data_IF_901639280617
#
_entry.id   IF_901639280617
#
_cell.length_a   1.000
_cell.length_b   1.000
_cell.length_c   1.000
_cell.angle_alpha   90.00
_cell.angle_beta   90.00
_cell.angle_gamma   90.00
#
_symmetry.space_group_name_H-M   'P 1'
#
loop_
_entity.id
_entity.type
_entity.pdbx_description
1 polymer ?
#
# COMPACT_ATOMS: atom_id res chain seq x y z
N UNK A 1 -71.48 -40.66 23.71
CA UNK A 1 -71.98 -39.55 24.84
C UNK A 1 -70.83 -40.34 26.29
N UNK A 2 -70.36 -39.41 26.76
CA UNK A 2 -69.95 -39.66 27.77
C UNK A 2 -68.18 -40.59 27.80
N UNK A 3 -67.07 -40.17 28.87
CA UNK A 3 -66.57 -39.27 29.91
C UNK A 3 -65.33 -40.51 29.99
N UNK A 4 -64.11 -39.49 30.26
CA UNK A 4 -63.08 -40.39 31.27
C UNK A 4 -63.17 -40.83 32.58
N UNK A 5 -62.16 -41.60 32.71
CA UNK A 5 -61.83 -42.55 33.88
C UNK A 5 -60.86 -42.68 34.32
N UNK A 6 -59.34 -42.40 34.74
CA UNK A 6 -58.74 -42.09 35.87
C UNK A 6 -58.47 -43.61 36.49
N UNK A 7 -56.98 -43.33 36.61
CA UNK A 7 -56.06 -43.65 37.82
C UNK A 7 -55.76 -45.59 38.47
N UNK A 8 -54.80 -45.89 38.22
CA UNK A 8 -53.50 -45.38 39.11
C UNK A 8 -52.72 -47.71 39.59
N UNK A 9 -51.54 -47.27 39.65
CA UNK A 9 -50.63 -48.09 40.26
C UNK A 9 -49.54 -49.26 39.50
N UNK A 10 -49.02 -49.55 39.63
CA UNK A 10 -47.54 -49.07 40.80
C UNK A 10 -46.45 -49.71 39.73
N UNK A 11 -45.21 -48.96 40.61
CA UNK A 11 -43.88 -48.82 40.56
C UNK A 11 -43.02 -50.23 40.32
N UNK A 12 -41.78 -50.32 40.07
CA UNK A 12 -40.83 -50.84 40.11
C UNK A 12 -39.16 -49.97 40.48
N UNK A 13 -38.88 -50.23 41.50
CA UNK A 13 -37.69 -49.24 41.54
C UNK A 13 -36.21 -50.18 41.16
N UNK A 14 -35.55 -49.70 40.89
CA UNK A 14 -34.17 -49.45 40.39
C UNK A 14 -33.32 -50.86 40.12
N UNK A 15 -32.94 -51.32 38.65
CA UNK A 15 -31.66 -51.22 38.84
C UNK A 15 -30.66 -50.69 37.69
N UNK A 16 -29.58 -49.68 38.65
CA UNK A 16 -29.14 -49.25 37.46
C UNK A 16 -27.64 -50.27 37.44
N UNK A 17 -27.23 -50.65 36.20
CA UNK A 17 -26.19 -51.44 35.56
C UNK A 17 -25.10 -50.94 35.74
N UNK A 18 -23.87 -51.30 35.74
CA UNK A 18 -22.22 -50.65 36.52
C UNK A 18 -21.70 -50.63 35.09
N UNK A 19 -20.74 -49.83 35.36
CA UNK A 19 -19.39 -49.49 34.28
C UNK A 19 -18.92 -50.21 33.64
N UNK A 20 -18.68 -49.95 32.93
CA UNK A 20 -17.34 -51.03 31.79
C UNK A 20 -16.40 -49.76 30.89
N UNK A 21 -15.29 -49.04 31.26
CA UNK A 21 -14.50 -48.97 30.31
C UNK A 21 -14.07 -47.37 29.65
N UNK A 22 -14.14 -46.65 30.90
CA UNK A 22 -13.13 -45.55 30.57
C UNK A 22 -11.95 -45.89 31.01
N UNK A 23 -11.03 -46.35 29.67
CA UNK A 23 -9.49 -45.85 29.84
C UNK A 23 -8.88 -46.90 28.73
N UNK A 24 -8.53 -45.96 27.62
CA UNK A 24 -7.30 -45.88 26.41
C UNK A 24 -7.29 -44.16 25.87
N UNK A 25 -6.40 -44.62 25.03
CA UNK A 25 -6.02 -42.80 24.55
C UNK A 25 -6.07 -41.66 25.01
N UNK A 26 -5.08 -41.82 26.20
CA UNK A 26 -4.22 -40.45 26.44
C UNK A 26 -2.54 -40.65 26.68
N UNK A 27 -2.25 -41.12 25.22
CA UNK A 27 -0.75 -40.81 25.06
C UNK A 27 -0.38 -40.72 23.82
N UNK A 28 -0.14 -39.62 23.32
CA UNK A 28 0.54 -38.86 22.55
C UNK A 28 0.37 -37.16 22.25
N UNK A 29 -0.20 -36.16 23.41
CA UNK A 29 -0.31 -35.12 22.83
C UNK A 29 1.54 -34.44 22.89
N UNK A 30 1.45 -34.71 21.43
CA UNK A 30 2.73 -34.29 20.76
C UNK A 30 2.38 -32.77 20.56
N UNK A 31 3.22 -31.89 20.91
CA UNK A 31 3.12 -30.36 21.01
C UNK A 31 3.40 -29.89 19.72
N UNK A 32 2.53 -29.61 18.55
CA UNK A 32 2.62 -28.67 17.79
C UNK A 32 2.94 -27.37 18.11
N UNK A 33 4.60 -27.22 17.10
CA UNK A 33 4.93 -25.99 17.67
C UNK A 33 4.11 -25.04 17.45
N UNK A 34 4.07 -23.56 17.98
CA UNK A 34 3.61 -22.40 17.30
C UNK A 34 3.56 -22.28 15.99
N UNK A 35 2.22 -22.36 15.50
CA UNK A 35 2.01 -21.77 14.09
C UNK A 35 3.14 -20.52 14.04
N UNK A 36 4.00 -20.44 13.21
CA UNK A 36 4.80 -19.15 12.75
C UNK A 36 3.58 -17.87 12.40
N UNK A 37 3.88 -16.72 13.47
CA UNK A 37 3.68 -16.01 12.46
C UNK A 37 3.37 -16.28 11.52
N UNK A 38 1.90 -15.52 10.47
CA UNK A 38 1.77 -15.84 9.40
C UNK A 38 2.90 -14.44 8.56
N UNK A 39 3.87 -14.43 7.72
CA UNK A 39 4.45 -13.78 7.18
C UNK A 39 3.48 -12.52 6.33
N UNK A 40 3.20 -11.90 6.72
CA UNK A 40 3.08 -10.56 5.74
C UNK A 40 2.71 -10.66 4.93
N UNK A 41 2.03 -11.66 4.06
CA UNK A 41 1.98 -11.58 2.53
C UNK A 41 1.33 -10.15 2.45
N UNK A 42 2.59 -9.18 1.83
CA UNK A 42 1.89 -7.90 1.21
C UNK A 42 0.96 -8.30 -0.15
N UNK A 43 0.45 -7.35 0.45
CA UNK A 43 -1.43 -7.97 -0.50
C UNK A 43 -0.95 -7.08 -1.70
N UNK A 44 -0.79 -7.76 -3.06
CA UNK A 44 -0.81 -7.33 -4.18
C UNK A 44 -1.58 -6.53 -4.55
N UNK A 45 -1.34 -5.42 -4.88
CA UNK A 45 -1.80 -3.92 -4.97
C UNK A 45 -2.09 -3.56 -7.40
N UNK A 46 -3.13 -4.05 -7.04
CA UNK A 46 -3.35 -3.59 -8.66
C UNK A 46 -3.44 -2.07 -9.07
N UNK A 47 -2.95 -1.61 -9.19
CA UNK A 47 -2.45 -0.35 -9.40
C UNK A 47 -3.33 0.50 -10.75
N UNK A 48 -3.80 -0.76 -11.80
CA UNK A 48 -4.85 -0.38 -12.76
C UNK A 48 -3.68 0.31 -13.74
N UNK A 49 -4.82 -0.14 -15.13
CA UNK A 49 -3.43 0.91 -16.14
C UNK A 49 -4.43 1.52 -16.77
N UNK A 50 -3.95 2.98 -16.74
CA UNK A 50 -4.52 4.43 -17.36
C UNK A 50 -4.54 4.31 -18.43
N UNK A 51 -3.43 3.80 -19.11
CA UNK A 51 -2.88 4.13 -20.37
C UNK A 51 -2.08 2.97 -20.80
N UNK A 52 -2.44 2.54 -22.22
CA UNK A 52 -1.19 1.07 -22.28
C UNK A 52 -1.61 1.00 -23.99
N UNK A 53 -0.35 1.32 -24.64
CA UNK A 53 -0.41 0.96 -26.15
C UNK A 53 0.84 0.77 -26.78
N UNK A 54 1.10 0.37 -27.80
CA UNK A 54 2.02 -0.58 -28.75
C UNK A 54 2.56 1.11 -29.54
N UNK A 55 3.88 1.37 -28.81
CA UNK A 55 4.17 2.46 -30.21
C UNK A 55 5.60 1.96 -30.39
N UNK A 56 5.86 2.00 -31.84
CA UNK A 56 7.08 1.88 -32.67
C UNK A 56 7.10 0.19 -31.89
N UNK A 57 6.58 -0.77 -31.78
CA UNK A 57 6.85 -2.54 -31.30
C UNK A 57 6.98 -2.09 -29.91
N UNK A 58 7.18 -1.09 -29.02
CA UNK A 58 7.29 -1.40 -27.84
C UNK A 58 6.17 -0.96 -26.83
N UNK A 59 5.60 -1.97 -26.03
CA UNK A 59 4.32 -1.90 -25.50
C UNK A 59 4.84 -1.57 -24.08
N UNK A 60 3.91 -0.10 -23.77
CA UNK A 60 4.54 0.49 -22.80
C UNK A 60 2.86 1.67 -21.98
N UNK A 61 3.39 1.88 -20.89
CA UNK A 61 1.90 1.92 -20.06
C UNK A 61 2.33 3.32 -18.70
N UNK A 62 1.13 3.60 -18.58
CA UNK A 62 1.10 4.52 -17.29
C UNK A 62 -0.22 4.11 -16.48
N UNK A 63 0.14 3.68 -15.45
CA UNK A 63 -0.27 3.44 -13.76
C UNK A 63 -1.32 4.37 -13.51
N UNK A 64 -2.45 4.09 -13.12
CA UNK A 64 -3.65 5.03 -12.45
C UNK A 64 -2.77 6.30 -11.47
N UNK A 65 -1.81 5.93 -10.70
CA UNK A 65 -1.10 6.75 -10.23
C UNK A 65 0.08 8.03 -10.80
N UNK A 66 0.17 7.68 -12.01
CA UNK A 66 0.77 7.86 -12.78
C UNK A 66 1.91 7.45 -13.09
N UNK A 67 2.75 6.34 -12.37
CA UNK A 67 3.80 5.77 -12.57
C UNK A 67 4.12 5.21 -14.47
N UNK A 68 5.05 5.76 -15.14
CA UNK A 68 5.40 5.39 -16.09
C UNK A 68 5.87 3.72 -16.20
N UNK A 69 5.61 2.63 -17.27
CA UNK A 69 6.20 1.87 -17.01
C UNK A 69 6.14 1.23 -18.61
N UNK A 70 7.02 0.05 -18.74
CA UNK A 70 6.98 -1.13 -19.73
C UNK A 70 6.87 -2.41 -19.10
N UNK A 71 6.26 -3.20 -20.68
CA UNK A 71 5.67 -4.60 -19.92
C UNK A 71 6.98 -5.46 -20.25
N UNK A 72 6.99 -6.50 -20.30
CA UNK A 72 8.30 -7.63 -20.32
C UNK A 72 8.67 -7.38 -21.80
N UNK A 73 7.45 -7.32 -22.55
CA UNK A 73 7.54 -7.77 -24.05
C UNK A 73 8.40 -5.79 -24.75
N UNK A 74 7.57 -4.69 -23.95
CA UNK A 74 8.30 -3.51 -24.34
C UNK A 74 9.47 -3.51 -23.40
N UNK A 75 9.95 -3.59 -23.01
CA UNK A 75 10.99 -3.87 -21.78
C UNK A 75 12.26 -4.97 -22.94
N UNK A 76 11.79 -5.79 -23.55
CA UNK A 76 12.86 -6.61 -24.36
C UNK A 76 12.72 -5.75 -25.51
N UNK A 77 11.89 -5.31 -26.27
CA UNK A 77 12.20 -4.66 -27.32
C UNK A 77 13.61 -3.03 -27.11
N UNK A 78 13.65 -2.90 -25.94
CA UNK A 78 14.03 -1.66 -25.89
C UNK A 78 15.46 -2.16 -25.28
N UNK A 79 15.26 -3.60 -24.66
CA UNK A 79 17.04 -3.52 -23.72
C UNK A 79 17.55 -4.38 -25.37
N UNK A 80 16.86 -5.00 -26.02
CA UNK A 80 17.55 -5.98 -27.11
C UNK A 80 17.95 -7.47 -25.77
N UNK A 81 17.58 -7.41 -24.65
CA UNK A 81 17.31 -8.96 -24.27
C UNK A 81 16.24 -9.75 -24.49
N UNK A 82 16.36 -11.20 -24.59
CA UNK A 82 15.42 -11.94 -24.28
C UNK A 82 14.49 -12.39 -23.29
N UNK A 83 12.96 -12.03 -23.07
CA UNK A 83 12.46 -12.44 -22.43
C UNK A 83 12.83 -13.18 -21.37
N UNK A 84 13.19 -14.28 -21.59
CA UNK A 84 13.81 -15.41 -20.74
C UNK A 84 14.96 -15.02 -20.19
N UNK A 85 15.73 -14.27 -20.10
CA UNK A 85 16.60 -13.61 -19.49
C UNK A 85 16.21 -12.43 -18.66
N UNK A 86 15.12 -11.56 -18.86
CA UNK A 86 14.48 -10.75 -18.48
C UNK A 86 13.53 -11.39 -17.04
N UNK A 87 12.93 -12.66 -17.51
CA UNK A 87 12.21 -13.31 -16.45
C UNK A 87 13.31 -13.80 -15.42
N UNK A 88 14.49 -14.49 -15.67
CA UNK A 88 15.76 -14.96 -14.95
C UNK A 88 16.32 -13.58 -14.06
N UNK A 89 16.57 -12.82 -14.87
CA UNK A 89 16.97 -11.91 -13.24
C UNK A 89 15.99 -10.97 -12.61
N UNK A 90 14.50 -11.28 -12.83
CA UNK A 90 13.80 -11.05 -12.03
C UNK A 90 13.66 -12.01 -10.92
N UNK A 91 13.73 -13.10 -11.32
CA UNK A 91 13.76 -14.37 -9.96
C UNK A 91 14.68 -14.25 -9.07
N UNK A 92 16.47 -14.05 -10.20
CA UNK A 92 17.57 -13.48 -9.21
C UNK A 92 17.52 -12.68 -8.04
N UNK A 93 16.79 -11.97 -8.55
CA UNK A 93 16.62 -10.38 -7.60
C UNK A 93 15.65 -10.72 -6.73
N UNK A 94 14.47 -11.06 -7.22
CA UNK A 94 13.69 -11.32 -5.71
C UNK A 94 14.66 -12.93 -4.91
N UNK A 95 15.28 -13.62 -5.17
CA UNK A 95 15.82 -14.27 -4.21
C UNK A 95 17.02 -13.80 -3.53
N UNK A 96 17.35 -12.98 -4.19
CA UNK A 96 18.55 -12.45 -3.45
C UNK A 96 17.96 -11.34 -2.58
N UNK A 97 16.59 -10.85 -2.49
CA UNK A 97 16.03 -9.76 -1.90
C UNK A 97 15.53 -10.86 -0.63
N UNK A 98 15.17 -12.02 -0.92
CA UNK A 98 14.55 -13.07 0.26
C UNK A 98 15.79 -13.70 1.16
N UNK A 99 17.05 -13.56 0.34
CA UNK A 99 17.97 -14.50 0.97
C UNK A 99 18.91 -13.55 1.56
N UNK A 100 19.08 -12.19 1.41
CA UNK A 100 20.04 -11.19 1.96
C UNK A 100 21.03 -11.41 1.21
N UNK A 101 21.45 -12.26 -0.12
CA UNK A 101 22.58 -12.26 -0.92
C UNK A 101 22.58 -11.63 -1.88
N UNK A 102 23.25 -11.04 -2.11
CA UNK A 102 23.48 -10.44 -3.81
C UNK A 102 25.09 -10.90 -4.41
N UNK A 103 25.36 -11.51 -4.27
CA UNK A 103 25.99 -12.40 -4.62
C UNK A 103 26.57 -12.56 -6.16
N UNK A 104 25.56 -12.19 -7.17
CA UNK A 104 26.12 -12.56 -8.61
C UNK A 104 26.76 -10.77 -9.47
N UNK A 105 27.21 -10.92 -10.06
CA UNK A 105 27.95 -9.46 -10.27
C UNK A 105 26.92 -9.00 -11.01
N UNK A 106 25.68 -9.28 -11.94
CA UNK A 106 25.05 -8.65 -12.35
C UNK A 106 23.83 -8.47 -11.12
N UNK A 107 23.60 -9.25 -9.95
CA UNK A 107 22.66 -8.70 -9.09
C UNK A 107 22.94 -7.16 -8.02
N UNK A 108 24.26 -7.56 -7.87
CA UNK A 108 25.07 -6.38 -7.10
C UNK A 108 24.99 -5.27 -8.00
N UNK A 109 25.34 -5.27 -9.60
CA UNK A 109 24.81 -4.07 -9.87
C UNK A 109 23.90 -3.60 -10.13
N UNK A 110 22.23 -4.09 -10.21
CA UNK A 110 21.75 -4.00 -9.95
C UNK A 110 20.65 -3.41 -9.06
N UNK A 111 21.56 -3.86 -7.95
CA UNK A 111 21.65 -3.06 -6.15
C UNK A 111 22.32 -1.98 -6.21
N UNK A 112 22.69 -1.87 -6.43
CA UNK A 112 23.70 -0.56 -6.17
C UNK A 112 22.82 0.84 -6.89
N UNK A 113 22.73 0.11 -8.43
CA UNK A 113 22.25 1.17 -9.24
C UNK A 113 20.48 1.87 -8.81
N UNK A 114 19.85 0.51 -8.43
CA UNK A 114 18.75 1.08 -8.03
C UNK A 114 18.43 1.65 -6.62
N UNK A 115 19.58 1.43 -5.87
CA UNK A 115 20.02 1.92 -4.31
C UNK A 115 19.59 3.33 -4.00
N UNK A 116 21.04 3.90 -5.15
CA UNK A 116 20.88 4.81 -5.71
C UNK A 116 19.81 6.10 -6.05
N UNK A 117 19.02 5.38 -7.48
CA UNK A 117 17.64 6.17 -7.33
C UNK A 117 16.74 5.37 -6.17
N UNK A 118 16.97 5.27 -5.36
CA UNK A 118 16.71 4.85 -3.86
C UNK A 118 14.56 4.14 -3.74
N UNK A 119 15.55 2.92 -5.03
CA UNK A 119 14.53 1.62 -5.10
C UNK A 119 14.94 0.86 -4.66
N UNK A 120 14.49 0.11 -3.77
CA UNK A 120 15.03 -0.97 -2.73
C UNK A 120 13.50 -2.19 -2.89
N UNK A 121 12.72 -2.57 -3.63
CA UNK A 121 11.48 -2.99 -3.69
C UNK A 121 12.71 -4.76 -4.16
N UNK A 122 11.56 -5.45 -3.50
CA UNK A 122 11.64 -7.37 -3.59
C UNK A 122 11.52 -7.20 -4.83
N UNK A 123 10.61 -6.74 -5.92
CA UNK A 123 10.52 -7.36 -7.14
C UNK A 123 10.65 -6.56 -8.29
N UNK A 124 10.80 -6.65 -9.34
CA UNK A 124 11.53 -5.58 -9.82
C UNK A 124 10.03 -5.13 -11.19
N UNK A 125 9.26 -5.63 -11.04
CA UNK A 125 7.95 -5.31 -11.56
C UNK A 125 6.18 -4.91 -10.29
N UNK A 126 5.62 -4.40 -10.74
CA UNK A 126 4.12 -4.30 -10.40
C UNK A 126 3.50 -5.29 -10.63
N UNK A 127 2.94 -6.09 -10.36
CA UNK A 127 1.32 -6.97 -11.35
C UNK A 127 0.94 -6.09 -10.89
N UNK A 128 -0.24 -6.32 -12.30
CA UNK A 128 -1.18 -5.27 -12.75
C UNK A 128 -1.98 -6.40 -13.41
N UNK A 129 -3.34 -6.42 -13.21
CA UNK A 129 -4.64 -7.09 -13.91
C UNK A 129 -5.27 -6.53 -15.38
N UNK A 130 -5.00 -6.95 -16.34
CA UNK A 130 -5.51 -7.29 -17.59
C UNK A 130 -5.73 -7.84 -18.03
N UNK A 131 -6.96 -7.59 -18.79
CA UNK A 131 -8.41 -8.50 -19.15
C UNK A 131 -8.54 -10.43 -18.53
N UNK A 132 -8.14 -9.73 -16.96
CA UNK A 132 -8.26 -11.41 -16.36
C UNK A 132 -7.00 -11.83 -15.56
N UNK A 133 -6.37 -11.45 -16.60
CA UNK A 133 -4.68 -12.29 -16.09
C UNK A 133 -3.84 -11.30 -15.59
N UNK A 134 -2.70 -11.82 -15.00
CA UNK A 134 -2.14 -10.88 -14.34
C UNK A 134 -0.81 -10.68 -15.28
N UNK A 135 -0.49 -9.19 -15.36
CA UNK A 135 0.58 -8.63 -16.08
C UNK A 135 1.96 -8.06 -15.34
N UNK A 136 3.20 -7.95 -15.69
CA UNK A 136 3.79 -7.24 -15.08
C UNK A 136 4.70 -6.16 -15.60
N UNK A 137 4.23 -4.94 -14.64
CA UNK A 137 4.40 -2.96 -14.89
C UNK A 137 6.17 -3.37 -14.49
N UNK A 138 6.97 -2.91 -15.60
CA UNK A 138 8.36 -2.70 -15.10
C UNK A 138 8.64 -1.08 -14.77
N UNK A 139 8.56 -0.23 -13.72
CA UNK A 139 8.75 0.82 -13.71
C UNK A 139 10.37 1.51 -14.15
N UNK A 140 9.70 2.79 -14.53
CA UNK A 140 10.58 3.38 -15.56
C UNK A 140 11.95 3.01 -14.88
N UNK A 141 12.25 3.61 -13.79
CA UNK A 141 14.02 3.67 -12.84
C UNK A 141 14.51 2.26 -13.40
N UNK A 142 13.74 1.12 -13.56
CA UNK A 142 13.85 -0.58 -13.47
C UNK A 142 14.09 -0.26 -15.26
N UNK A 143 13.42 0.10 -15.92
CA UNK A 143 13.55 0.05 -17.07
C UNK A 143 14.81 0.03 -17.54
N UNK A 144 15.23 1.50 -17.24
CA UNK A 144 16.52 2.61 -17.51
C UNK A 144 17.29 1.40 -17.00
N UNK A 145 17.70 0.79 -15.50
CA UNK A 145 18.68 -0.10 -14.95
C UNK A 145 18.90 -1.25 -15.71
N UNK A 146 17.55 -1.84 -16.44
CA UNK A 146 18.02 -3.46 -17.19
C UNK A 146 18.47 -2.63 -18.73
N UNK A 147 17.92 -1.55 -19.16
CA UNK A 147 18.44 -1.04 -20.57
C UNK A 147 20.01 -0.43 -20.80
N UNK A 148 20.42 0.30 -19.55
CA UNK A 148 21.51 0.64 -19.01
C UNK A 148 22.65 -0.82 -18.78
N UNK A 149 22.34 -1.94 -17.72
CA UNK A 149 22.85 -2.95 -17.87
C UNK A 149 23.22 -3.71 -18.90
N UNK A 150 22.34 -3.70 -19.77
CA UNK A 150 22.66 -4.39 -21.30
C UNK A 150 23.10 -3.77 -22.57
N UNK A 151 23.18 -2.48 -21.91
CA UNK A 151 24.39 -1.17 -22.95
C UNK A 151 25.46 -1.44 -22.40
N UNK A 152 26.41 -1.80 -21.37
CA UNK A 152 27.27 -1.59 -20.93
C UNK A 152 27.86 -2.16 -20.08
N UNK A 153 27.08 -3.15 -19.60
CA UNK A 153 27.41 -3.88 -17.97
C UNK A 153 27.90 -5.20 -18.70
N UNK A 154 26.97 -5.79 -18.88
CA UNK A 154 26.34 -6.93 -19.05
C UNK A 154 27.66 -7.67 -20.34
N UNK A 155 28.38 -9.17 -19.88
CA UNK A 155 29.15 -9.21 -20.17
C UNK A 155 29.55 -9.57 -22.06
N UNK A 156 27.57 -9.88 -22.83
CA UNK A 156 27.92 -9.70 -23.90
C UNK A 156 26.72 -8.16 -24.29
N UNK A 157 27.17 -6.69 -24.32
CA UNK A 157 26.58 -5.76 -24.53
C UNK A 157 25.36 -6.02 -25.29
N UNK A 158 24.71 -5.09 -25.72
CA UNK A 158 23.74 -5.22 -26.73
C UNK A 158 23.12 -3.80 -27.64
N UNK A 159 23.37 -3.86 -28.92
CA UNK A 159 23.31 -2.20 -29.73
C UNK A 159 21.57 -1.75 -29.70
N UNK A 160 20.73 -2.85 -29.56
CA UNK A 160 19.26 -2.54 -29.35
C UNK A 160 19.26 -1.18 -27.85
N UNK A 161 19.90 -1.91 -27.12
CA UNK A 161 20.14 -1.33 -25.81
C UNK A 161 21.10 -0.19 -25.23
N UNK A 162 21.88 -0.15 -26.25
CA UNK A 162 23.11 1.32 -26.46
C UNK A 162 22.08 2.66 -27.44
N UNK A 163 21.53 2.05 -28.11
CA UNK A 163 20.59 2.56 -29.27
C UNK A 163 19.03 3.92 -28.34
N UNK A 164 18.46 2.83 -27.01
CA UNK A 164 17.60 3.36 -26.84
C UNK A 164 18.10 3.98 -25.47
N UNK A 165 19.19 3.42 -24.71
CA UNK A 165 19.97 4.30 -23.90
C UNK A 165 20.29 5.74 -24.14
N UNK A 166 21.05 6.00 -25.30
CA UNK A 166 21.73 7.38 -25.60
C UNK A 166 20.59 7.82 -25.98
N UNK A 167 18.93 7.26 -27.02
CA UNK A 167 18.11 8.23 -26.69
C UNK A 167 17.21 8.24 -25.54
N UNK A 168 16.91 7.64 -24.61
CA UNK A 168 16.55 8.20 -23.61
C UNK A 168 17.34 8.79 -22.38
N UNK A 169 18.68 9.13 -22.58
CA UNK A 169 19.58 9.95 -21.93
C UNK A 169 19.47 11.16 -22.03
N UNK A 170 19.20 11.90 -22.60
CA UNK A 170 18.46 13.06 -23.06
C UNK A 170 17.41 13.60 -22.53
N UNK A 171 15.89 12.97 -22.36
CA UNK A 171 14.67 13.18 -21.96
C UNK A 171 14.35 12.46 -21.10
N UNK A 172 14.84 11.37 -20.58
CA UNK A 172 14.26 10.23 -19.66
C UNK A 172 13.31 9.41 -20.33
N UNK A 173 13.42 8.21 -19.99
CA UNK A 173 12.11 7.09 -20.06
C UNK A 173 10.93 7.45 -20.02
N UNK A 174 10.63 8.32 -18.65
CA UNK A 174 9.28 8.69 -18.11
C UNK A 174 8.92 9.81 -19.29
N UNK A 175 9.34 10.94 -19.80
CA UNK A 175 9.02 11.66 -20.81
C UNK A 175 8.74 11.51 -22.22
N UNK A 176 9.68 9.75 -22.60
CA UNK A 176 9.36 9.39 -23.22
C UNK A 176 7.96 8.70 -24.00
N UNK A 177 7.57 7.98 -23.26
CA UNK A 177 6.26 6.90 -22.19
C UNK A 177 5.30 8.47 -22.57
N UNK A 178 5.58 9.75 -21.44
CA UNK A 178 4.22 10.23 -21.54
C UNK A 178 4.60 10.80 -22.86
N UNK A 179 5.26 11.38 -23.88
CA UNK A 179 5.21 11.71 -25.23
C UNK A 179 4.60 11.35 -26.04
N UNK A 180 5.27 9.59 -25.82
CA UNK A 180 4.79 8.49 -26.97
C UNK A 180 2.90 8.03 -26.38
N UNK A 181 2.34 8.77 -25.24
CA UNK A 181 1.00 8.11 -24.97
C UNK A 181 0.53 9.38 -25.26
N UNK A 182 0.72 10.78 -25.06
CA UNK A 182 0.03 11.86 -25.32
C UNK A 182 -0.44 11.81 -24.00
N UNK A 183 0.55 11.25 -22.61
CA UNK A 183 -0.01 11.11 -21.59
C UNK A 183 0.21 12.52 -21.05
N UNK A 184 -0.50 13.64 -20.53
CA UNK A 184 0.30 14.56 -19.03
C UNK A 184 -0.05 14.22 -18.23
N UNK A 185 0.89 13.88 -16.83
CA UNK A 185 0.43 13.75 -15.62
C UNK A 185 -0.65 14.49 -15.04
N UNK A 186 -1.76 13.89 -14.33
CA UNK A 186 -2.63 14.83 -14.03
C UNK A 186 -1.86 15.35 -12.86
N UNK A 187 -2.41 16.88 -12.50
CA UNK A 187 -1.95 17.62 -11.29
C UNK A 187 -2.36 16.59 -10.44
N UNK A 188 -1.06 16.79 -9.52
CA UNK A 188 -0.74 15.51 -7.92
C UNK A 188 -1.46 16.39 -7.04
N UNK A 189 -1.89 18.08 -7.32
CA UNK A 189 -2.77 18.70 -5.70
C UNK A 189 -4.55 18.67 -6.51
N UNK A 190 -4.63 17.99 -7.71
CA UNK A 190 -5.94 17.56 -8.05
C UNK A 190 -7.00 17.02 -6.61
N UNK A 191 -6.56 15.68 -6.74
CA UNK A 191 -7.05 14.78 -5.60
C UNK A 191 -7.43 15.67 -3.88
N UNK A 192 -6.31 16.46 -3.76
CA UNK A 192 -6.34 16.87 -2.43
C UNK A 192 -7.47 18.14 -3.07
N UNK A 193 -7.03 18.89 -3.51
CA UNK A 193 -7.72 20.39 -4.07
C UNK A 193 -9.33 20.13 -4.22
N UNK A 194 -9.88 19.15 -4.99
CA UNK A 194 -11.36 18.38 -4.66
C UNK A 194 -11.75 18.47 -3.87
N UNK A 195 -11.14 17.46 -2.72
CA UNK A 195 -11.55 17.40 -1.33
C UNK A 195 -11.79 18.83 -0.65
N UNK A 196 -10.79 19.38 -0.48
CA UNK A 196 -10.81 20.77 0.21
C UNK A 196 -11.91 21.60 -0.12
N UNK A 197 -11.91 21.40 -1.57
CA UNK A 197 -13.18 22.02 -1.95
C UNK A 197 -14.48 21.83 -1.62
N UNK A 198 -14.75 20.54 -1.43
CA UNK A 198 -16.21 19.84 -1.17
C UNK A 198 -16.21 19.80 0.52
N UNK A 199 -15.15 19.77 1.00
CA UNK A 199 -15.01 19.98 2.63
C UNK A 199 -15.11 21.02 2.84
N UNK A 200 -14.83 22.52 2.20
CA UNK A 200 -15.11 23.81 2.70
C UNK A 200 -16.02 24.09 3.73
N UNK A 201 -15.91 24.51 4.57
CA UNK A 201 -17.59 24.56 5.64
C UNK A 201 -18.36 23.82 6.14
N UNK A 202 -17.41 22.60 5.78
CA UNK A 202 -18.50 20.98 5.91
C UNK A 202 -18.07 20.66 7.37
N UNK A 203 -17.41 20.99 8.05
CA UNK A 203 -17.39 20.75 9.88
C UNK A 203 -18.46 21.65 10.39
N UNK A 204 -19.45 20.97 11.30
CA UNK A 204 -20.39 22.12 12.24
C UNK A 204 -20.18 22.48 13.28
N UNK A 205 -20.79 23.91 13.03
CA UNK A 205 -20.10 24.98 13.99
C UNK A 205 -19.68 24.51 15.20
N UNK A 206 -18.63 24.77 15.89
CA UNK A 206 -17.82 24.28 17.09
C UNK A 206 -17.62 23.02 17.11
N UNK A 207 -17.33 22.36 15.84
CA UNK A 207 -16.40 21.07 15.79
C UNK A 207 -15.36 21.45 14.64
N UNK A 208 -13.91 20.68 14.85
CA UNK A 208 -13.01 20.25 13.57
C UNK A 208 -13.74 18.88 13.18
N UNK A 209 -13.11 18.40 11.89
CA UNK A 209 -12.89 17.58 11.20
C UNK A 209 -11.40 17.11 11.44
N UNK A 210 -11.22 15.65 11.39
CA UNK A 210 -9.73 15.35 11.37
C UNK A 210 -9.09 15.24 9.62
N UNK A 211 -10.01 15.35 8.65
CA UNK A 211 -9.21 15.55 7.10
C UNK A 211 -8.70 17.55 7.11
N UNK A 212 -9.08 18.24 7.93
CA UNK A 212 -8.66 19.58 7.86
C UNK A 212 -7.47 20.01 8.47
N UNK A 213 -7.33 19.35 9.58
CA UNK A 213 -5.99 19.04 10.59
C UNK A 213 -4.91 18.55 10.27
N UNK A 214 -5.21 17.53 9.17
CA UNK A 214 -3.78 16.51 8.88
C UNK A 214 -3.56 17.15 7.33
N UNK A 215 -4.00 18.29 6.65
CA UNK A 215 -3.98 18.81 5.59
C UNK A 215 -2.06 19.13 5.51
N UNK A 216 -1.70 19.92 6.41
CA UNK A 216 0.15 19.89 6.49
C UNK A 216 1.02 18.33 6.16
N UNK A 217 0.17 17.01 6.87
CA UNK A 217 0.89 15.80 6.19
C UNK A 217 0.67 15.45 5.10
N UNK A 218 -0.62 15.99 4.31
CA UNK A 218 -1.07 15.71 2.89
C UNK A 218 -0.03 16.15 2.17
N UNK A 219 0.06 17.95 2.63
CA UNK A 219 0.82 18.58 1.60
C UNK A 219 2.58 18.02 1.65
N UNK A 220 2.99 17.46 2.57
CA UNK A 220 4.14 17.06 2.84
C UNK A 220 4.47 16.00 1.90
N UNK A 221 3.34 14.71 1.55
CA UNK A 221 3.56 13.27 1.08
C UNK A 221 3.17 13.96 -0.31
N UNK A 222 2.08 14.94 -0.98
CA UNK A 222 2.13 15.74 -2.21
C UNK A 222 3.79 15.94 -2.77
N UNK A 223 4.49 16.81 -1.94
CA UNK A 223 5.77 17.50 -2.12
C UNK A 223 6.83 16.15 -1.77
N UNK A 224 6.84 15.03 -1.10
CA UNK A 224 7.56 14.26 -1.55
C UNK A 224 7.54 12.99 -2.92
N UNK A 225 6.64 14.06 -3.97
CA UNK A 225 5.96 12.48 -5.06
C UNK A 225 6.02 11.67 -4.66
N UNK A 226 5.21 10.64 -3.24
CA UNK A 226 3.91 10.26 -2.92
C UNK A 226 2.94 10.53 -4.44
N UNK A 227 2.38 9.61 -5.16
CA UNK A 227 1.56 9.67 -5.79
C UNK A 227 0.21 9.67 -4.80
N UNK A 228 -0.48 11.25 -4.62
CA UNK A 228 -1.30 11.15 -3.81
C UNK A 228 -2.72 11.05 -4.71
N UNK A 229 -3.25 9.88 -4.34
CA UNK A 229 -4.67 9.49 -5.65
C UNK A 229 -5.21 8.85 -3.98
N UNK A 230 -6.75 8.89 -4.25
CA UNK A 230 -7.94 7.95 -3.48
C UNK A 230 -7.24 6.85 -2.49
N UNK A 231 -6.22 6.32 -2.72
CA UNK A 231 -6.03 4.96 -2.27
C UNK A 231 -4.25 5.47 -1.20
N UNK A 232 -3.90 7.06 -1.01
CA UNK A 232 -2.07 7.16 0.03
C UNK A 232 -2.56 8.11 0.76
N UNK A 233 -3.99 8.82 0.64
CA UNK A 233 -4.14 10.02 1.46
C UNK A 233 -4.36 9.29 2.83
N UNK A 234 -3.50 9.34 3.87
CA UNK A 234 -3.83 8.97 5.31
C UNK A 234 -4.95 9.01 6.01
N UNK A 235 -6.17 9.90 5.60
CA UNK A 235 -6.73 10.75 6.89
C UNK A 235 -7.73 9.87 7.50
N UNK A 236 -8.40 8.27 6.97
CA UNK A 236 -9.24 7.61 7.03
C UNK A 236 -8.43 6.36 8.30
N UNK A 237 -7.02 6.38 8.08
CA UNK A 237 -6.30 5.90 8.99
C UNK A 237 -5.90 6.41 10.13
N UNK A 238 -5.76 8.13 10.01
CA UNK A 238 -5.72 8.92 11.14
C UNK A 238 -6.89 8.96 12.19
N UNK A 239 -8.23 9.35 11.00
CA UNK A 239 -9.61 9.56 11.94
C UNK A 239 -9.79 7.95 12.46
N UNK A 240 -9.74 6.89 11.86
CA UNK A 240 -9.85 5.63 12.62
C UNK A 240 -9.04 5.63 14.09
N UNK A 241 -8.02 5.85 14.13
CA UNK A 241 -6.78 5.90 15.12
C UNK A 241 -7.31 6.74 16.26
N UNK A 242 -7.55 8.15 15.72
CA UNK A 242 -8.04 9.10 16.72
C UNK A 242 -9.37 8.53 17.17
N UNK A 243 -10.51 7.80 16.57
CA UNK A 243 -11.92 7.73 17.45
C UNK A 243 -11.39 6.86 18.04
N UNK A 244 -10.20 5.46 17.86
CA UNK A 244 -10.14 4.79 18.92
C UNK A 244 -9.59 5.32 20.28
N UNK A 245 -8.93 6.58 20.25
CA UNK A 245 -8.24 7.39 20.87
C UNK A 245 -9.12 7.54 22.05
N UNK A 246 -10.11 8.41 21.47
CA UNK A 246 -11.27 9.11 21.55
C UNK A 246 -12.21 8.25 23.00
N UNK A 247 -12.24 7.16 22.43
CA UNK A 247 -13.26 6.71 23.32
C UNK A 247 -12.31 5.94 24.43
N UNK A 248 -11.29 4.97 24.18
CA UNK A 248 -10.13 4.51 24.99
C UNK A 248 -9.89 5.47 26.49
N UNK A 249 -9.84 6.71 26.07
CA UNK A 249 -9.47 7.90 26.79
C UNK A 249 -10.91 8.59 27.14
N UNK A 250 -11.94 8.09 27.06
CA UNK A 250 -13.40 9.03 27.70
C UNK A 250 -12.96 10.38 26.93
N UNK A 251 -12.70 10.66 26.16
CA UNK A 251 -12.71 12.27 25.86
C UNK A 251 -13.74 12.98 25.63
N UNK A 252 -15.07 12.64 25.69
CA UNK A 252 -16.46 13.00 25.58
C UNK A 252 -16.75 13.59 26.71
N UNK A 253 -16.32 12.86 27.98
CA UNK A 253 -16.77 13.04 29.24
C UNK A 253 -16.17 14.50 29.45
N UNK A 254 -14.25 14.88 28.81
CA UNK A 254 -13.79 16.45 28.74
C UNK A 254 -14.27 17.44 27.92
N UNK A 255 -14.52 16.91 26.68
CA UNK A 255 -14.26 18.21 26.00
C UNK A 255 -15.96 18.20 25.15
N UNK A 256 -16.87 17.13 25.49
CA UNK A 256 -18.31 17.10 25.64
C UNK A 256 -18.32 16.31 23.82
N UNK A 257 -19.57 15.64 23.51
CA UNK A 257 -20.00 14.43 22.49
C UNK A 257 -19.58 15.30 21.08
N UNK A 258 -19.06 14.06 20.60
CA UNK A 258 -18.09 14.25 18.66
C UNK A 258 -19.70 14.10 18.47
N UNK A 259 -19.82 14.18 16.91
CA UNK A 259 -21.18 14.42 15.89
C UNK A 259 -20.68 13.91 14.77
N UNK A 260 -21.65 12.99 14.21
CA UNK A 260 -21.97 12.94 12.82
C UNK A 260 -21.81 14.07 11.87
N UNK A 261 -21.14 14.02 11.08
CA UNK A 261 -21.40 15.04 9.71
C UNK A 261 -21.36 14.25 8.27
N UNK A 262 -22.13 15.12 7.20
CA UNK A 262 -22.45 14.37 6.07
C UNK A 262 -20.91 14.91 5.53
N UNK A 263 -20.50 14.16 4.18
CA UNK A 263 -19.20 14.22 3.76
C UNK A 263 -19.02 13.72 2.36
N UNK A 264 -19.15 14.46 1.39
CA UNK A 264 -19.38 13.10 -0.21
C UNK A 264 -17.26 13.48 -0.57
N UNK A 265 -17.28 12.32 -1.40
CA UNK A 265 -16.30 11.98 -2.21
C UNK A 265 -16.73 12.46 -3.45
N UNK A 266 -15.40 13.04 -4.54
CA UNK A 266 -15.44 13.08 -5.97
C UNK A 266 -16.02 12.40 -6.80
N UNK A 267 -16.79 12.29 -7.52
CA UNK A 267 -17.24 10.48 -8.14
C UNK A 267 -16.09 9.88 -8.23
N UNK A 268 -14.99 10.26 -9.07
CA UNK A 268 -13.85 9.35 -9.46
C UNK A 268 -13.35 8.65 -8.09
N UNK A 269 -13.76 8.66 -7.08
CA UNK A 269 -12.81 7.83 -5.73
C UNK A 269 -14.13 6.81 -5.41
N UNK A 270 -13.44 5.88 -5.33
CA UNK A 270 -14.33 4.47 -4.85
C UNK A 270 -15.11 4.60 -3.52
N UNK A 271 -15.10 5.69 -2.77
CA UNK A 271 -15.68 6.31 -1.28
C UNK A 271 -17.28 6.67 -2.21
N UNK A 272 -16.80 7.36 -2.95
CA UNK A 272 -17.79 8.18 -3.57
C UNK A 272 -19.45 7.31 -4.08
N UNK A 273 -18.99 5.79 -4.25
CA UNK A 273 -20.22 4.99 -4.74
C UNK A 273 -21.42 4.64 -3.11
N UNK A 274 -20.84 5.53 -1.73
CA UNK A 274 -21.33 5.47 -0.88
C UNK A 274 -21.58 6.68 -0.21
N UNK A 275 -21.72 7.57 -1.16
CA UNK A 275 -22.17 8.78 -0.79
C UNK A 275 -23.46 9.00 -0.59
N UNK A 276 -23.44 10.23 0.17
CA UNK A 276 -22.78 10.61 1.67
C UNK A 276 -22.09 9.72 3.03
N UNK A 277 -21.35 9.74 2.63
CA UNK A 277 -20.16 9.67 4.08
C UNK A 277 -20.32 10.02 5.23
N UNK A 278 -20.33 9.14 6.64
CA UNK A 278 -20.68 9.86 7.65
C UNK A 278 -19.54 9.71 8.83
N UNK A 279 -18.45 10.27 8.66
CA UNK A 279 -17.73 10.70 9.55
C UNK A 279 -18.11 11.37 11.10
N UNK A 280 -17.12 11.40 11.64
CA UNK A 280 -17.23 12.28 13.28
C UNK A 280 -16.54 13.11 12.51
N UNK A 281 -17.01 14.32 13.32
CA UNK A 281 -16.53 16.02 13.83
C UNK A 281 -16.60 15.50 15.39
N UNK A 282 -15.52 16.79 15.59
CA UNK A 282 -14.90 16.83 16.86
C UNK A 282 -14.79 17.91 17.73
N UNK A 283 -15.59 18.40 19.21
CA UNK A 283 -15.46 19.43 19.84
C UNK A 283 -14.26 20.39 19.19
N UNK A 284 -14.24 21.81 19.41
CA UNK A 284 -13.19 22.67 18.72
C UNK A 284 -12.16 22.15 20.54
N UNK A 285 -12.57 22.30 20.98
CA UNK A 285 -11.97 22.31 23.05
C UNK A 285 -10.65 21.06 22.49
N UNK A 286 -10.97 19.89 22.18
CA UNK A 286 -10.49 19.02 21.84
C UNK A 286 -9.08 19.33 20.69
N UNK A 287 -9.34 20.32 20.48
CA UNK A 287 -8.29 20.52 19.16
C UNK A 287 -6.91 20.57 19.52
N UNK A 288 -6.87 21.05 20.31
CA UNK A 288 -5.45 21.34 21.16
C UNK A 288 -4.55 19.28 21.14
N UNK A 289 -5.45 18.87 21.87
CA UNK A 289 -5.24 17.17 22.11
C UNK A 289 -4.98 16.29 20.98
N UNK A 290 -5.72 16.76 19.70
CA UNK A 290 -6.05 16.26 18.74
C UNK A 290 -4.65 16.21 18.30
N UNK A 291 -4.09 17.59 18.25
CA UNK A 291 -2.75 18.54 17.83
C UNK A 291 -1.54 17.38 18.39
N UNK A 292 -1.32 17.55 19.61
CA UNK A 292 -0.32 17.03 20.60
C UNK A 292 -0.45 15.41 20.10
N UNK A 293 -1.63 14.30 20.54
CA UNK A 293 -1.99 13.03 19.94
C UNK A 293 -1.14 13.03 18.48
N UNK A 294 -1.83 13.68 17.88
CA UNK A 294 -1.30 13.58 16.12
C UNK A 294 0.57 13.76 15.92
N UNK A 295 0.44 14.74 16.37
CA UNK A 295 2.43 14.83 16.60
C UNK A 295 3.03 13.79 17.34
N UNK A 296 2.66 13.36 18.47
CA UNK A 296 3.50 12.56 19.28
C UNK A 296 3.17 11.41 19.31
N UNK A 297 2.24 10.90 18.77
CA UNK A 297 1.78 9.68 19.00
C UNK A 297 1.18 9.03 17.42
N UNK A 298 0.66 9.87 16.63
CA UNK A 298 0.38 9.35 15.91
C UNK A 298 1.73 8.94 14.51
N UNK A 299 2.10 10.47 14.22
CA UNK A 299 3.30 10.85 13.12
C UNK A 299 4.36 10.07 13.80
N UNK A 300 4.70 9.95 15.11
CA UNK A 300 5.90 9.20 15.70
C UNK A 300 5.66 7.36 15.79
N UNK A 301 4.57 6.92 15.49
CA UNK A 301 4.44 5.11 15.29
C UNK A 301 3.46 4.94 14.74
N UNK A 302 2.47 5.58 14.17
CA UNK A 302 1.82 4.71 13.07
C UNK A 302 1.91 5.57 11.46
N UNK A 303 2.28 6.68 11.51
CA UNK A 303 2.86 6.68 10.16
C UNK A 303 3.99 6.19 9.74
N UNK A 304 4.86 5.82 10.37
CA UNK A 304 6.02 5.61 9.61
C UNK A 304 5.71 4.32 9.25
N UNK A 305 4.74 3.42 10.17
CA UNK A 305 3.98 1.77 10.15
C UNK A 305 3.24 2.12 8.50
N UNK A 306 2.38 3.14 8.26
CA UNK A 306 1.01 3.35 7.15
C UNK A 306 1.87 3.82 5.87
N UNK A 307 3.02 4.30 5.79
CA UNK A 307 4.19 4.57 4.55
C UNK A 307 4.53 3.67 4.35
N UNK A 308 5.02 2.67 4.57
CA UNK A 308 6.00 1.36 4.64
C UNK A 308 5.04 0.34 4.10
N UNK A 309 3.21 0.33 4.47
CA UNK A 309 2.56 -0.29 3.66
C UNK A 309 2.46 0.23 2.59
N UNK A 310 2.75 1.72 2.01
CA UNK A 310 2.53 2.18 0.59
C UNK A 310 4.08 2.43 0.53
N UNK A 311 5.15 1.65 0.64
CA UNK A 311 6.82 1.61 -0.20
C UNK A 311 6.44 1.20 -1.49
N UNK A 312 5.97 0.51 -2.26
CA UNK A 312 5.67 -0.01 -3.74
C UNK A 312 4.61 1.19 -4.50
N UNK A 313 4.46 2.00 -3.78
CA UNK A 313 3.61 2.98 -4.44
C UNK A 313 4.84 4.31 -4.20
N UNK A 314 5.73 4.53 -3.58
CA UNK A 314 6.19 5.87 -3.69
C UNK A 314 7.72 5.95 -3.72
N UNK A 315 8.55 4.91 -4.56
CA UNK A 315 9.71 4.79 -5.12
C UNK A 315 10.34 3.54 -3.90
N UNK A 316 9.67 2.91 -3.49
CA UNK A 316 10.08 1.72 -2.56
C UNK A 316 10.09 1.91 -0.77
N UNK A 317 10.99 0.35 -0.50
CA UNK A 317 10.82 0.59 0.74
C UNK A 317 11.78 1.73 1.53
N UNK A 318 13.32 2.07 1.12
CA UNK A 318 14.06 3.03 1.31
C UNK A 318 13.59 4.29 1.37
N UNK A 319 12.72 5.05 0.37
CA UNK A 319 12.30 5.71 -0.11
C UNK A 319 10.79 6.26 0.90
N UNK A 320 10.21 4.81 1.38
CA UNK A 320 8.76 5.32 2.59
C UNK A 320 9.49 5.47 3.80
N UNK A 321 10.75 4.69 4.07
CA UNK A 321 11.72 5.16 5.54
C UNK A 321 12.06 6.36 5.66
N UNK A 322 12.49 7.06 4.79
CA UNK A 322 12.81 8.31 4.67
C UNK A 322 11.84 9.23 5.06
N UNK A 323 10.85 9.18 4.22
CA UNK A 323 9.13 10.39 4.10
C UNK A 323 8.55 9.71 5.78
N UNK A 324 8.65 8.56 5.90
CA UNK A 324 8.49 8.14 7.58
C UNK A 324 9.64 8.32 8.52
N UNK A 325 10.39 8.80 8.26
CA UNK A 325 11.10 9.96 9.48
C UNK A 325 10.90 11.34 9.53
N UNK A 326 10.41 12.13 8.03
CA UNK A 326 9.70 13.55 8.24
C UNK A 326 9.52 14.28 9.46
N UNK A 327 8.40 13.17 10.53
CA UNK A 327 8.11 13.55 11.48
C UNK A 327 8.87 13.17 12.89
N UNK A 328 10.06 12.66 12.25
CA UNK A 328 10.87 11.95 14.03
C UNK A 328 11.81 13.40 14.20
N UNK A 329 12.05 13.49 15.81
CA UNK A 329 12.61 14.50 16.18
C UNK A 329 13.62 14.43 15.84
N UNK A 330 14.53 15.48 15.26
CA UNK A 330 15.59 15.81 15.29
C UNK A 330 16.03 15.46 16.37
N UNK A 331 17.34 14.68 16.31
CA UNK A 331 18.37 14.27 17.38
C UNK A 331 18.96 15.90 17.56
N UNK A 332 19.11 16.30 18.59
CA UNK A 332 19.59 17.94 19.30
C UNK A 332 20.77 17.43 19.31
N UNK A 333 21.77 17.72 17.96
CA UNK A 333 22.96 17.73 17.98
C UNK A 333 23.82 18.19 19.59
N UNK A 334 24.13 17.57 20.29
CA UNK A 334 24.92 18.06 21.17
C UNK A 334 25.76 19.29 21.41
N UNK A 335 26.28 20.32 21.96
CA UNK A 335 26.86 21.34 21.89
C UNK A 335 28.31 20.97 21.76
#
# INVERSE_FOLDING_TARGET
MHLATVKRRQTPRLSRLPAANIIRDYKALSLNPPSSPATPKQGILDLGIEIERVIAGIEMGVLENGTPYLTQRGLAGMSGAARSTLQELTLEWETAHQTGIFGSKRVSWFKDYLAEKAYGEPSLYIEIRKDGSAHYAYPDVVCMAVIEYFAFEAQRTNETALKSFRQLARFGLQSFIYEALGYAPPDKWKYYHDRVSLLVGGAPDGYFIVFNEVGGMIVDLINADVGVNDKTIPDISVGKAWGSYWTKNNLENTYGPRVVFEHNYPSYYPQAASNPQRPWAYPNEALAEFRRWFRHEYLTTRFPKYILTKAHLIGGQEEAKRIGQIYQPRALSGP
#
